data_IF_823441204309
#
_entry.id   IF_823441204309
#
_cell.length_a   1.000
_cell.length_b   1.000
_cell.length_c   1.000
_cell.angle_alpha   90.00
_cell.angle_beta   90.00
_cell.angle_gamma   90.00
#
_symmetry.space_group_name_H-M   'P 1'
#
loop_
_entity.id
_entity.type
_entity.pdbx_description
1 polymer ?
#
# COMPACT_ATOMS: atom_id res chain seq x y z
N UNK A 1 -22.37 -49.00 -17.04
CA UNK A 1 -22.22 -47.83 -15.64
C UNK A 1 -21.09 -47.43 -15.09
N UNK A 2 -19.71 -47.60 -16.98
CA UNK A 2 -18.52 -46.18 -16.70
C UNK A 2 -19.20 -45.47 -17.01
N UNK A 3 -19.96 -44.90 -17.53
CA UNK A 3 -20.06 -43.56 -18.65
C UNK A 3 -20.28 -42.32 -17.78
N UNK A 4 -21.30 -42.57 -16.58
CA UNK A 4 -21.78 -41.55 -16.00
C UNK A 4 -20.68 -41.27 -14.84
N UNK A 5 -19.80 -41.90 -14.09
CA UNK A 5 -18.59 -41.81 -13.49
C UNK A 5 -17.36 -40.98 -13.73
N UNK A 6 -17.14 -41.05 -15.38
CA UNK A 6 -16.51 -40.25 -16.33
C UNK A 6 -16.92 -38.70 -16.19
N UNK A 7 -18.48 -38.29 -16.61
CA UNK A 7 -18.65 -37.62 -16.38
C UNK A 7 -18.60 -36.52 -15.51
N UNK A 8 -19.29 -37.26 -14.11
CA UNK A 8 -19.29 -36.65 -12.76
C UNK A 8 -17.62 -35.65 -12.54
N UNK A 9 -16.30 -36.82 -13.06
CA UNK A 9 -15.16 -36.19 -12.86
C UNK A 9 -14.73 -34.88 -13.22
N UNK A 10 -15.18 -35.09 -14.57
CA UNK A 10 -14.85 -34.44 -15.92
C UNK A 10 -15.68 -32.85 -15.78
N UNK A 11 -17.26 -33.04 -15.10
CA UNK A 11 -17.67 -32.12 -14.37
C UNK A 11 -17.21 -31.15 -13.33
N UNK A 12 -16.77 -31.96 -11.96
CA UNK A 12 -15.79 -31.70 -10.84
C UNK A 12 -14.58 -31.17 -11.09
N UNK A 13 -13.67 -31.57 -12.13
CA UNK A 13 -12.33 -31.03 -12.59
C UNK A 13 -12.55 -29.86 -12.94
N UNK A 14 -13.74 -29.77 -14.04
CA UNK A 14 -13.71 -28.30 -14.48
C UNK A 14 -14.40 -27.37 -13.06
N UNK A 15 -15.09 -27.60 -12.47
CA UNK A 15 -15.46 -26.77 -10.93
C UNK A 15 -14.56 -26.35 -10.26
N UNK A 16 -13.78 -27.39 -10.31
CA UNK A 16 -12.66 -26.81 -9.38
C UNK A 16 -10.96 -26.11 -9.99
N UNK A 17 -10.92 -26.80 -11.33
CA UNK A 17 -10.08 -25.26 -11.99
C UNK A 17 -11.05 -23.93 -11.76
N UNK A 18 -12.10 -23.32 -12.21
CA UNK A 18 -12.30 -22.71 -12.25
C UNK A 18 -12.70 -22.14 -11.06
N UNK A 19 -12.56 -22.64 -9.83
CA UNK A 19 -12.62 -22.02 -8.22
C UNK A 19 -10.91 -21.76 -7.99
N UNK A 20 -9.68 -22.75 -9.03
CA UNK A 20 -8.71 -22.42 -7.99
C UNK A 20 -8.46 -21.22 -9.23
N UNK A 21 -8.81 -20.76 -10.46
CA UNK A 21 -8.20 -19.47 -11.42
C UNK A 21 -9.28 -18.01 -10.56
N UNK A 22 -10.44 -18.43 -9.30
CA UNK A 22 -10.82 -17.50 -8.98
C UNK A 22 -10.08 -16.73 -7.93
N UNK A 23 -9.64 -18.31 -7.29
CA UNK A 23 -8.71 -17.91 -5.96
C UNK A 23 -7.35 -16.73 -6.37
N UNK A 24 -7.00 -17.91 -7.41
CA UNK A 24 -5.72 -17.10 -7.85
C UNK A 24 -6.07 -15.38 -8.40
N UNK A 25 -6.73 -15.49 -8.76
CA UNK A 25 -7.60 -13.88 -9.55
C UNK A 25 -7.77 -13.01 -8.17
N UNK A 26 -8.30 -13.57 -7.03
CA UNK A 26 -8.73 -12.80 -5.89
C UNK A 26 -7.13 -12.24 -4.82
N UNK A 27 -6.28 -13.28 -5.08
CA UNK A 27 -4.65 -13.20 -4.33
C UNK A 27 -4.40 -11.90 -5.34
N UNK A 28 -4.31 -12.25 -6.43
CA UNK A 28 -3.43 -11.26 -7.43
C UNK A 28 -4.27 -9.52 -6.88
N UNK A 29 -5.71 -9.77 -6.67
CA UNK A 29 -6.16 -8.00 -7.16
C UNK A 29 -5.56 -7.71 -5.44
N UNK A 30 -5.73 -8.48 -4.37
CA UNK A 30 -5.19 -8.54 -2.69
C UNK A 30 -3.75 -7.93 -2.85
N UNK A 31 -2.72 -8.34 -3.58
CA UNK A 31 -1.54 -8.31 -3.84
C UNK A 31 -1.22 -6.90 -4.38
N UNK A 32 -1.93 -7.00 -5.57
CA UNK A 32 -2.11 -5.46 -6.45
C UNK A 32 -2.43 -4.20 -5.49
N UNK A 33 -3.55 -4.31 -4.71
CA UNK A 33 -3.88 -2.99 -3.85
C UNK A 33 -2.93 -2.63 -2.73
N UNK A 34 -2.37 -3.80 -1.97
CA UNK A 34 -1.26 -3.39 -1.28
C UNK A 34 0.29 -3.24 -1.57
N UNK A 35 0.74 -4.10 -2.47
CA UNK A 35 2.20 -3.97 -3.08
C UNK A 35 2.45 -2.49 -3.52
N UNK A 36 1.28 -1.69 -3.99
CA UNK A 36 1.27 -0.53 -4.69
C UNK A 36 1.42 0.30 -3.41
N UNK A 37 1.20 0.02 -2.33
CA UNK A 37 1.19 1.12 -1.55
C UNK A 37 2.71 1.63 -0.95
N UNK A 38 3.80 0.57 -0.93
CA UNK A 38 5.23 0.61 -0.71
C UNK A 38 6.05 0.84 -1.90
N UNK A 39 5.60 1.12 -3.16
CA UNK A 39 6.90 1.20 -4.65
C UNK A 39 7.71 2.39 -4.49
N UNK A 40 8.51 1.75 -4.83
CA UNK A 40 9.74 2.75 -4.47
C UNK A 40 9.97 4.00 -5.37
N UNK A 41 9.26 3.89 -6.33
CA UNK A 41 8.63 4.82 -7.64
C UNK A 41 7.70 5.79 -7.28
N UNK A 42 6.61 5.99 -6.44
CA UNK A 42 5.85 6.27 -5.98
C UNK A 42 6.02 7.31 -5.06
N UNK A 43 5.26 8.33 -4.45
CA UNK A 43 4.90 9.34 -3.47
C UNK A 43 3.89 8.51 -2.57
N UNK A 44 4.26 7.94 -1.57
CA UNK A 44 3.14 7.03 -0.48
C UNK A 44 1.81 7.70 -0.31
N UNK A 45 1.94 9.53 -0.23
CA UNK A 45 0.68 10.09 -0.18
C UNK A 45 -0.04 10.29 -1.37
N UNK A 46 0.45 10.68 -2.43
CA UNK A 46 -0.18 11.10 -2.92
C UNK A 46 -0.31 10.42 -4.79
N UNK A 47 1.05 9.53 -4.34
CA UNK A 47 1.21 7.98 -5.78
C UNK A 47 1.92 9.41 -6.84
N UNK A 48 2.07 10.10 -6.67
CA UNK A 48 3.29 11.07 -8.00
C UNK A 48 4.27 9.64 -8.24
N UNK A 49 4.54 9.64 -9.26
CA UNK A 49 6.00 9.56 -9.93
C UNK A 49 7.09 9.89 -9.06
N UNK A 50 8.33 9.47 -8.85
CA UNK A 50 9.07 9.80 -7.82
C UNK A 50 10.36 9.54 -8.24
N UNK A 51 11.78 9.36 -8.19
CA UNK A 51 13.47 9.27 -8.46
C UNK A 51 13.42 8.69 -7.69
N UNK A 52 13.64 7.14 -7.44
CA UNK A 52 14.24 6.48 -5.93
C UNK A 52 15.52 7.34 -5.98
N UNK A 53 16.77 7.84 -6.56
CA UNK A 53 17.62 8.35 -6.32
C UNK A 53 18.09 9.84 -6.29
N UNK A 54 16.82 10.16 -6.11
CA UNK A 54 16.52 11.44 -5.45
C UNK A 54 16.50 11.81 -3.97
N UNK A 55 16.80 10.68 -3.07
CA UNK A 55 16.50 10.53 -1.65
C UNK A 55 17.34 11.00 -0.94
N UNK A 56 18.23 11.88 -1.29
CA UNK A 56 19.76 12.16 -0.36
C UNK A 56 19.75 13.74 -0.66
N UNK A 57 18.76 14.41 -0.58
CA UNK A 57 18.60 15.61 -1.09
C UNK A 57 17.50 16.41 -0.24
N UNK A 58 16.74 15.67 0.57
CA UNK A 58 15.59 16.58 1.57
C UNK A 58 16.13 16.94 2.66
N UNK A 59 16.56 17.95 2.74
CA UNK A 59 16.20 19.47 3.54
C UNK A 59 17.12 18.67 4.97
N UNK A 60 18.65 19.14 4.84
CA UNK A 60 19.78 19.98 6.13
C UNK A 60 18.70 21.15 6.59
N UNK A 61 17.93 21.70 6.47
CA UNK A 61 17.62 23.27 6.90
C UNK A 61 16.77 22.53 8.30
N UNK A 62 16.06 21.72 8.17
CA UNK A 62 15.17 21.72 9.53
C UNK A 62 15.05 21.33 10.24
N UNK A 63 16.17 19.88 10.22
CA UNK A 63 16.75 18.70 11.34
C UNK A 63 15.10 17.82 11.35
N UNK A 64 14.05 18.11 10.46
CA UNK A 64 12.93 17.16 10.42
C UNK A 64 12.94 15.90 9.94
N UNK A 65 13.73 14.62 9.82
CA UNK A 65 13.76 13.71 9.50
C UNK A 65 12.37 12.75 9.31
N UNK A 66 11.78 13.23 7.56
CA UNK A 66 11.21 12.74 6.88
C UNK A 66 10.78 10.85 7.05
N UNK A 67 10.22 10.26 8.10
CA UNK A 67 9.78 8.56 7.51
C UNK A 67 9.40 7.80 6.41
N UNK A 68 8.54 8.72 6.00
CA UNK A 68 8.07 8.53 4.04
C UNK A 68 8.56 8.92 3.27
N UNK A 69 8.61 7.83 2.14
CA UNK A 69 8.76 8.26 0.32
C UNK A 69 7.81 9.42 -0.54
N UNK A 70 8.20 10.73 0.28
CA UNK A 70 7.09 11.69 -0.21
C UNK A 70 8.07 12.48 -1.77
N UNK A 71 7.39 12.86 -2.61
CA UNK A 71 7.57 14.14 -3.13
C UNK A 71 8.03 15.56 -2.53
N UNK A 72 8.65 16.35 -3.35
CA UNK A 72 8.86 17.45 -2.79
C UNK A 72 7.80 17.41 -1.91
N UNK A 73 6.64 18.27 -2.73
CA UNK A 73 5.67 19.18 -1.95
C UNK A 73 5.05 18.56 -0.87
N UNK A 74 5.06 16.87 -1.04
CA UNK A 74 4.65 15.94 0.21
C UNK A 74 5.08 16.20 1.41
N UNK A 75 6.65 16.44 0.96
CA UNK A 75 7.77 16.45 2.22
C UNK A 75 7.49 18.05 2.80
N UNK A 76 7.43 18.61 2.10
CA UNK A 76 6.81 20.25 2.80
C UNK A 76 5.93 20.54 3.56
N UNK A 77 4.58 19.65 3.49
CA UNK A 77 3.39 19.84 3.86
C UNK A 77 3.67 18.54 4.87
N UNK A 78 4.29 17.90 4.95
CA UNK A 78 4.34 17.20 5.86
C UNK A 78 5.52 17.37 7.01
N UNK A 79 6.82 18.43 6.66
CA UNK A 79 7.13 19.16 7.90
C UNK A 79 6.34 20.90 8.27
N UNK A 80 5.39 21.01 7.65
CA UNK A 80 4.15 22.23 8.36
C UNK A 80 3.46 21.43 8.92
N UNK A 81 3.11 20.21 8.81
CA UNK A 81 2.02 19.04 9.69
C UNK A 81 2.58 18.84 11.20
N UNK A 82 4.03 18.87 11.10
CA UNK A 82 4.68 18.55 12.48
C UNK A 82 5.20 19.74 12.81
N UNK A 83 5.17 20.57 12.37
CA UNK A 83 5.54 22.35 12.97
C UNK A 83 4.25 22.51 13.52
N UNK A 84 3.26 22.16 12.99
CA UNK A 84 2.12 22.75 13.25
C UNK A 84 1.26 21.88 14.76
N UNK A 85 1.77 20.57 14.72
CA UNK A 85 1.63 19.27 16.27
C UNK A 85 2.24 20.54 17.27
N UNK A 86 3.55 20.78 16.93
CA UNK A 86 4.41 21.61 18.22
C UNK A 86 3.84 23.11 18.44
N UNK A 87 2.41 23.39 18.01
CA UNK A 87 2.14 24.91 18.35
C UNK A 87 2.73 25.74 17.18
N UNK A 88 3.92 24.94 16.70
CA UNK A 88 4.37 26.18 15.61
C UNK A 88 3.56 26.63 14.07
N UNK A 89 4.11 27.15 12.44
CA UNK A 89 3.34 27.16 11.67
C UNK A 89 2.83 28.29 11.60
N UNK A 90 2.53 29.04 9.97
CA UNK A 90 1.86 30.21 9.76
C UNK A 90 0.44 30.40 10.41
N UNK A 91 -0.10 30.62 11.19
CA UNK A 91 -1.74 30.82 11.24
C UNK A 91 -2.61 32.06 10.53
N UNK A 92 -1.88 32.26 9.63
CA UNK A 92 -2.78 33.06 8.60
C UNK A 92 -2.77 31.81 7.24
N UNK A 93 -2.24 30.59 7.29
CA UNK A 93 -2.23 29.85 5.75
C UNK A 93 -3.79 29.20 6.50
N UNK A 94 -4.71 29.68 5.98
CA UNK A 94 -6.02 29.54 5.70
C UNK A 94 -6.42 27.64 5.12
N UNK A 95 -5.08 27.42 4.75
CA UNK A 95 -5.47 25.70 4.20
C UNK A 95 -4.98 24.63 5.13
N UNK A 96 -4.29 25.42 6.21
CA UNK A 96 -3.43 24.68 7.39
C UNK A 96 -4.77 24.40 8.33
N UNK A 97 -6.02 24.57 7.99
CA UNK A 97 -6.67 24.06 9.35
C UNK A 97 -7.02 22.52 9.86
N UNK A 98 -7.85 23.00 10.99
CA UNK A 98 -8.74 21.63 11.71
C UNK A 98 -8.76 20.21 10.78
N UNK A 99 -9.20 20.22 9.85
CA UNK A 99 -9.84 19.02 9.14
C UNK A 99 -8.29 18.72 8.26
N UNK A 100 -7.58 19.91 7.37
CA UNK A 100 -5.98 19.38 7.05
C UNK A 100 -5.08 18.70 8.32
N UNK A 101 -5.40 19.09 9.24
CA UNK A 101 -4.38 18.39 10.46
C UNK A 101 -5.35 16.80 10.60
N UNK A 102 -6.29 16.40 10.70
CA UNK A 102 -6.99 15.73 10.90
C UNK A 102 -6.80 14.27 9.61
N UNK A 103 -6.96 15.05 8.43
CA UNK A 103 -6.67 14.35 7.76
C UNK A 103 -5.01 13.81 7.09
N UNK A 104 -3.94 14.82 7.67
CA UNK A 104 -2.83 14.10 7.98
C UNK A 104 -2.75 12.82 9.42
N UNK A 105 -2.97 12.84 10.40
CA UNK A 105 -3.21 11.96 11.42
C UNK A 105 -3.85 10.68 11.17
N UNK A 106 -4.91 11.12 10.16
CA UNK A 106 -5.68 9.85 9.55
C UNK A 106 -5.02 8.91 8.44
N UNK A 107 -3.87 10.01 7.53
CA UNK A 107 -3.27 8.76 7.19
C UNK A 107 -1.98 8.14 7.48
N UNK A 108 -1.48 8.88 8.49
CA UNK A 108 -0.38 8.23 9.06
C UNK A 108 -1.16 6.51 9.57
N UNK A 109 -2.21 7.06 10.65
CA UNK A 109 -2.52 5.87 10.88
C UNK A 109 -3.09 4.96 9.85
N UNK A 110 -3.58 5.38 9.02
CA UNK A 110 -3.69 4.33 8.10
C UNK A 110 -2.62 3.63 7.20
N UNK A 111 -1.52 4.80 7.41
CA UNK A 111 -0.06 3.86 6.99
C UNK A 111 0.37 2.68 8.04
N UNK A 112 0.14 2.92 9.05
CA UNK A 112 1.08 2.00 10.07
C UNK A 112 -0.56 0.69 10.04
N UNK A 113 -2.05 0.84 9.79
CA UNK A 113 -2.54 0.06 9.68
C UNK A 113 -2.21 -0.90 8.42
N UNK A 114 -1.65 -0.10 7.71
CA UNK A 114 -1.12 -1.37 6.55
C UNK A 114 0.09 -1.87 6.21
N UNK A 115 1.00 -1.27 6.66
CA UNK A 115 2.02 -2.14 7.80
C UNK A 115 2.30 -2.97 8.25
N UNK A 116 1.29 -3.25 9.26
CA UNK A 116 0.89 -4.05 10.39
C UNK A 116 -0.06 -4.96 9.06
N UNK A 117 -1.12 -5.04 8.01
CA UNK A 117 -1.20 -5.82 7.64
C UNK A 117 -0.69 -6.41 6.33
N UNK A 118 0.47 -6.01 5.89
CA UNK A 118 1.35 -6.71 4.70
C UNK A 118 2.34 -7.15 5.68
N UNK A 119 2.83 -7.45 6.95
CA UNK A 119 3.29 -8.00 8.08
C UNK A 119 2.54 -9.17 8.79
N UNK A 120 1.17 -9.59 7.94
CA UNK A 120 0.86 -10.40 8.76
C UNK A 120 0.82 -11.68 8.20
N UNK A 121 0.24 -12.46 8.76
CA UNK A 121 0.56 -13.92 8.68
C UNK A 121 -0.34 -14.24 7.05
N UNK A 122 -1.59 -14.12 7.55
CA UNK A 122 -2.23 -13.95 6.71
C UNK A 122 -1.69 -13.46 4.72
N UNK A 123 -1.19 -12.22 4.96
CA UNK A 123 -0.86 -11.86 3.75
C UNK A 123 1.16 -12.01 3.24
N UNK A 124 1.46 -12.76 4.37
CA UNK A 124 2.37 -12.98 4.01
C UNK A 124 2.21 -14.99 3.45
N UNK A 125 1.61 -15.45 3.84
CA UNK A 125 0.47 -16.84 3.16
C UNK A 125 0.06 -16.55 2.18
N UNK A 126 -0.18 -15.46 1.38
CA UNK A 126 -0.79 -15.14 -0.05
C UNK A 126 0.43 -14.81 -0.54
N UNK A 127 0.97 -14.18 0.07
CA UNK A 127 2.61 -14.19 -0.84
C UNK A 127 3.30 -15.57 -1.48
N UNK A 128 3.04 -16.39 -0.36
CA UNK A 128 4.09 -17.73 -0.14
C UNK A 128 3.19 -18.54 -1.81
N UNK A 129 1.42 -18.22 -1.74
CA UNK A 129 0.69 -19.35 -2.46
C UNK A 129 1.12 -18.49 -3.88
N UNK A 130 1.50 -17.28 -4.25
CA UNK A 130 1.80 -16.22 -5.14
C UNK A 130 2.47 -16.86 -5.95
N UNK A 131 3.59 -17.42 -5.08
CA UNK A 131 5.26 -17.68 -5.71
C UNK A 131 4.97 -19.34 -6.17
N UNK A 132 4.35 -20.27 -5.05
CA UNK A 132 4.10 -22.03 -5.71
C UNK A 132 3.44 -21.70 -6.85
N UNK A 133 2.51 -21.25 -7.32
CA UNK A 133 1.78 -21.11 -8.81
C UNK A 133 2.25 -20.31 -9.71
N UNK A 134 3.29 -19.62 -9.39
CA UNK A 134 3.96 -19.07 -10.66
C UNK A 134 5.73 -20.43 -10.89
N UNK A 135 5.78 -21.32 -10.13
CA UNK A 135 6.90 -22.34 -10.32
C UNK A 135 6.31 -23.62 -11.16
N UNK A 136 4.99 -23.39 -11.43
CA UNK A 136 4.20 -24.44 -12.25
C UNK A 136 4.36 -24.22 -13.51
#
# INVERSE_FOLDING_TARGET
>A
MTNVIHFNNKLQHSRDKKAALNHKRKLLAVQKVFQCAHCAFKCEKCGTQINPDERDNISEKDNIRVPYRFCEGCSEEYIDYIERLHGRGNPNCYWHNEVWLEAWRRWIDYQGIIDRYLKSKEFVQLLKELKETRSD
#
